data_IF_855817963254
#
_entry.id   IF_855817963254
#
_cell.length_a   1.000
_cell.length_b   1.000
_cell.length_c   1.000
_cell.angle_alpha   90.00
_cell.angle_beta   90.00
_cell.angle_gamma   90.00
#
_symmetry.space_group_name_H-M   'P 1'
#
loop_
_entity.id
_entity.type
_entity.pdbx_description
1 polymer ?
#
# COMPACT_ATOMS: atom_id res chain seq x y z
N UNK A 1 -48.24 20.97 -22.77
CA UNK A 1 -47.17 21.20 -21.60
C UNK A 1 -46.90 19.77 -21.67
N UNK A 2 -47.72 18.54 -20.74
CA UNK A 2 -47.45 17.37 -20.50
C UNK A 2 -46.98 16.17 -21.68
N UNK A 3 -48.02 15.96 -22.31
CA UNK A 3 -47.85 15.02 -23.54
C UNK A 3 -47.06 15.28 -24.36
N UNK A 4 -46.56 16.50 -24.76
CA UNK A 4 -45.46 17.19 -25.79
C UNK A 4 -44.03 16.50 -25.40
N UNK A 5 -43.97 16.52 -23.75
CA UNK A 5 -42.88 16.22 -22.82
C UNK A 5 -42.69 15.03 -22.95
N UNK A 6 -43.93 14.23 -23.08
CA UNK A 6 -43.56 12.50 -23.21
C UNK A 6 -43.94 12.09 -23.94
N UNK A 7 -44.51 13.01 -25.50
CA UNK A 7 -43.51 12.39 -26.49
C UNK A 7 -42.31 12.47 -26.44
N UNK A 8 -41.91 13.52 -26.53
CA UNK A 8 -40.34 13.95 -26.44
C UNK A 8 -39.43 12.58 -25.96
N UNK A 9 -39.92 12.62 -24.56
CA UNK A 9 -38.83 11.47 -23.98
C UNK A 9 -39.06 10.29 -24.66
N UNK A 10 -40.20 10.13 -24.88
CA UNK A 10 -40.19 8.36 -26.03
C UNK A 10 -39.77 8.44 -27.01
N UNK A 11 -39.66 9.56 -28.17
CA UNK A 11 -39.15 9.69 -29.36
C UNK A 11 -37.43 9.54 -28.47
N UNK A 12 -36.53 10.19 -27.45
CA UNK A 12 -35.23 9.92 -27.35
C UNK A 12 -34.63 8.85 -27.28
N UNK A 13 -36.03 8.17 -26.02
CA UNK A 13 -35.40 6.54 -26.20
C UNK A 13 -35.64 5.79 -27.31
N UNK A 14 -36.33 5.82 -28.28
CA UNK A 14 -36.37 5.23 -29.54
C UNK A 14 -35.28 5.35 -30.22
N UNK A 15 -34.39 6.64 -30.23
CA UNK A 15 -33.49 7.24 -31.04
C UNK A 15 -32.33 5.99 -31.06
N UNK A 16 -31.83 4.69 -30.47
CA UNK A 16 -31.20 3.92 -30.19
C UNK A 16 -31.16 2.85 -31.25
N UNK A 17 -31.88 3.08 -31.89
CA UNK A 17 -32.76 2.22 -33.28
C UNK A 17 -32.48 2.65 -34.47
N UNK A 18 -31.78 3.86 -35.03
CA UNK A 18 -31.47 4.05 -35.91
C UNK A 18 -30.56 3.05 -36.69
N UNK A 19 -30.56 3.39 -37.86
CA UNK A 19 -29.51 2.71 -39.10
C UNK A 19 -28.51 3.71 -39.23
N UNK A 20 -28.51 4.84 -39.30
CA UNK A 20 -27.63 5.99 -39.19
C UNK A 20 -27.08 5.94 -37.80
N UNK A 21 -26.48 6.53 -36.78
CA UNK A 21 -25.95 6.84 -35.38
C UNK A 21 -25.54 8.19 -35.83
N UNK A 22 -24.66 8.35 -36.22
CA UNK A 22 -23.64 8.95 -36.53
C UNK A 22 -24.35 10.44 -36.87
N UNK A 23 -25.35 10.11 -37.53
CA UNK A 23 -26.46 11.36 -38.32
C UNK A 23 -26.85 11.75 -37.15
N UNK A 24 -27.31 10.75 -36.13
CA UNK A 24 -28.35 11.32 -35.25
C UNK A 24 -27.88 11.73 -34.20
N UNK A 25 -26.61 11.84 -33.50
CA UNK A 25 -25.48 11.86 -32.99
C UNK A 25 -26.22 13.63 -32.32
N UNK A 26 -25.79 14.68 -33.07
CA UNK A 26 -26.32 16.12 -32.47
C UNK A 26 -27.90 15.96 -31.69
N UNK A 27 -28.65 15.27 -32.43
CA UNK A 27 -29.89 15.50 -32.05
C UNK A 27 -29.72 14.60 -30.69
N UNK A 28 -29.28 13.17 -30.09
CA UNK A 28 -29.63 12.67 -29.04
C UNK A 28 -28.91 13.95 -28.02
N UNK A 29 -27.51 14.09 -28.07
CA UNK A 29 -27.12 15.54 -27.44
C UNK A 29 -27.58 16.48 -26.95
N UNK A 30 -28.70 16.92 -27.99
CA UNK A 30 -29.56 17.90 -27.49
C UNK A 30 -30.30 17.28 -26.35
N UNK A 31 -30.90 15.81 -26.37
CA UNK A 31 -32.00 15.30 -25.37
C UNK A 31 -30.99 15.40 -24.11
N UNK A 32 -29.60 15.21 -23.84
CA UNK A 32 -28.99 14.98 -22.86
C UNK A 32 -28.82 16.30 -21.94
N UNK A 33 -29.86 16.38 -21.77
CA UNK A 33 -30.12 18.49 -20.70
C UNK A 33 -31.04 17.70 -19.74
N UNK A 34 -31.17 18.29 -18.66
CA UNK A 34 -32.26 18.15 -17.48
C UNK A 34 -32.86 17.17 -17.08
N UNK A 35 -34.12 16.50 -17.35
CA UNK A 35 -34.92 15.70 -17.00
C UNK A 35 -35.50 14.51 -18.01
N UNK A 36 -34.71 15.24 -19.34
CA UNK A 36 -34.65 14.26 -20.59
C UNK A 36 -33.52 13.73 -20.64
N UNK A 37 -32.47 13.77 -20.03
CA UNK A 37 -31.14 12.81 -19.77
C UNK A 37 -31.56 11.46 -19.84
N UNK A 38 -32.38 11.42 -18.72
CA UNK A 38 -32.44 9.82 -18.26
C UNK A 38 -33.71 9.25 -19.33
N UNK A 39 -34.01 9.25 -19.79
CA UNK A 39 -35.12 9.12 -21.27
C UNK A 39 -33.67 8.88 -22.14
N UNK A 40 -32.94 9.71 -22.50
CA UNK A 40 -31.69 9.64 -24.02
C UNK A 40 -30.84 9.04 -23.38
N UNK A 41 -30.46 8.76 -22.45
CA UNK A 41 -29.04 7.37 -21.79
C UNK A 41 -28.55 6.42 -22.50
N UNK A 42 -30.10 5.59 -22.93
CA UNK A 42 -29.95 3.98 -23.30
C UNK A 42 -29.51 4.78 -25.24
N UNK A 43 -29.85 5.44 -25.41
CA UNK A 43 -29.42 5.95 -27.02
C UNK A 43 -28.60 6.71 -27.25
N UNK A 44 -28.09 7.05 -26.13
CA UNK A 44 -26.74 7.88 -25.87
C UNK A 44 -25.68 6.95 -26.37
N UNK A 45 -25.96 5.86 -25.11
CA UNK A 45 -24.67 5.12 -25.15
C UNK A 45 -24.89 4.14 -26.20
N UNK A 46 -25.92 3.55 -26.93
CA UNK A 46 -25.96 2.99 -28.09
C UNK A 46 -25.74 3.41 -29.34
N UNK A 47 -26.11 4.67 -29.70
CA UNK A 47 -25.27 5.78 -30.64
C UNK A 47 -23.50 5.81 -30.47
N UNK A 48 -23.50 5.89 -29.08
CA UNK A 48 -21.93 6.22 -29.29
C UNK A 48 -21.13 5.19 -29.57
N UNK A 49 -21.62 4.03 -28.98
CA UNK A 49 -20.79 2.97 -29.38
C UNK A 49 -21.07 2.39 -30.46
N UNK A 50 -21.59 2.82 -31.29
CA UNK A 50 -22.16 2.66 -33.10
C UNK A 50 -21.36 3.60 -33.88
N UNK A 51 -20.96 4.88 -33.52
CA UNK A 51 -20.25 5.82 -34.47
C UNK A 51 -18.91 6.03 -34.25
N UNK A 52 -18.39 6.26 -35.55
CA UNK A 52 -17.14 6.31 -35.49
C UNK A 52 -16.13 7.44 -34.49
N UNK A 53 -15.09 6.93 -33.58
CA UNK A 53 -14.49 7.87 -32.53
C UNK A 53 -14.32 9.07 -32.73
N UNK A 54 -14.01 9.16 -34.45
CA UNK A 54 -13.47 10.98 -34.71
C UNK A 54 -14.77 12.10 -34.70
N UNK A 55 -16.11 11.21 -34.78
CA UNK A 55 -16.86 12.01 -34.18
C UNK A 55 -17.00 12.41 -33.26
N UNK A 56 -17.21 11.83 -32.49
CA UNK A 56 -17.48 11.11 -30.71
C UNK A 56 -16.56 12.76 -30.14
N UNK A 57 -15.71 13.00 -30.21
CA UNK A 57 -14.21 13.80 -29.33
C UNK A 57 -15.39 15.54 -29.64
N UNK A 58 -15.77 15.98 -30.75
CA UNK A 58 -16.72 17.23 -30.12
C UNK A 58 -18.33 16.80 -29.52
N UNK A 59 -18.80 15.82 -29.80
CA UNK A 59 -19.67 15.46 -28.84
C UNK A 59 -19.13 15.41 -27.18
N UNK A 60 -18.54 14.76 -26.71
CA UNK A 60 -18.19 14.50 -25.40
C UNK A 60 -17.16 15.86 -24.81
N UNK A 61 -16.94 16.71 -25.65
CA UNK A 61 -16.23 17.97 -25.68
C UNK A 61 -17.92 19.15 -25.12
N UNK A 62 -18.70 18.53 -26.09
CA UNK A 62 -19.89 20.04 -26.02
C UNK A 62 -20.80 18.85 -24.36
N UNK A 63 -20.70 17.51 -24.57
CA UNK A 63 -21.46 16.99 -23.12
C UNK A 63 -20.69 17.39 -21.70
N UNK A 64 -19.27 17.56 -21.26
CA UNK A 64 -18.17 17.65 -20.36
C UNK A 64 -18.59 18.70 -19.68
N UNK A 65 -18.70 19.74 -20.32
CA UNK A 65 -19.60 21.10 -20.41
C UNK A 65 -20.87 21.61 -20.00
N UNK A 66 -21.59 20.34 -19.86
CA UNK A 66 -23.05 20.56 -19.07
C UNK A 66 -23.25 20.76 -18.01
N UNK A 67 -24.24 20.59 -17.54
CA UNK A 67 -24.22 19.64 -15.79
C UNK A 67 -23.81 18.54 -15.45
N UNK A 68 -23.58 18.59 -14.48
CA UNK A 68 -23.01 17.01 -13.36
C UNK A 68 -23.37 16.02 -14.14
N UNK A 69 -25.06 16.08 -13.88
CA UNK A 69 -25.44 14.69 -14.90
C UNK A 69 -24.77 14.17 -15.92
N UNK A 70 -24.47 15.30 -17.23
CA UNK A 70 -24.14 14.53 -18.50
C UNK A 70 -22.85 14.47 -18.01
N UNK A 71 -21.83 15.45 -17.62
CA UNK A 71 -20.69 15.65 -17.73
C UNK A 71 -20.34 14.06 -16.99
N UNK A 72 -21.08 13.20 -16.25
CA UNK A 72 -20.64 12.00 -15.49
C UNK A 72 -20.19 11.08 -16.94
N UNK A 73 -21.05 11.12 -17.68
CA UNK A 73 -21.92 10.37 -19.15
C UNK A 73 -20.48 10.90 -19.64
N UNK A 74 -20.61 11.57 -20.17
CA UNK A 74 -19.14 12.17 -21.28
C UNK A 74 -17.60 11.95 -20.68
N UNK A 75 -17.50 11.82 -19.59
CA UNK A 75 -15.79 11.03 -18.91
C UNK A 75 -16.05 10.08 -19.17
N UNK A 76 -17.37 9.05 -18.81
CA UNK A 76 -17.53 7.46 -19.16
C UNK A 76 -16.97 7.52 -20.29
N UNK A 77 -17.99 7.76 -21.56
CA UNK A 77 -18.17 7.25 -22.63
C UNK A 77 -16.41 7.70 -23.63
N UNK A 78 -15.85 9.28 -22.83
CA UNK A 78 -14.77 8.84 -23.32
C UNK A 78 -13.55 8.32 -22.75
N UNK A 79 -14.13 7.53 -21.79
CA UNK A 79 -12.67 6.29 -21.27
C UNK A 79 -13.06 5.03 -22.18
N UNK A 80 -14.15 4.98 -22.45
CA UNK A 80 -14.58 3.81 -23.03
C UNK A 80 -14.26 3.50 -24.72
N UNK A 81 -14.71 4.80 -25.38
CA UNK A 81 -14.60 4.92 -26.94
C UNK A 81 -13.48 5.73 -27.48
N UNK A 82 -12.72 6.61 -26.80
CA UNK A 82 -11.90 7.33 -26.90
C UNK A 82 -10.12 6.69 -26.86
N UNK A 83 -9.09 7.80 -27.60
CA UNK A 83 -7.85 7.56 -27.53
C UNK A 83 -7.56 8.09 -26.19
N UNK A 84 -6.39 7.39 -25.88
CA UNK A 84 -5.68 7.67 -24.84
C UNK A 84 -5.15 9.78 -24.76
N UNK A 85 -4.98 10.23 -25.32
CA UNK A 85 -4.65 11.67 -25.43
C UNK A 85 -5.81 12.15 -24.90
N UNK A 86 -6.93 12.09 -25.57
CA UNK A 86 -7.79 12.74 -25.59
C UNK A 86 -9.04 12.17 -24.15
N UNK A 87 -8.80 10.82 -23.64
CA UNK A 87 -9.38 10.55 -22.32
C UNK A 87 -8.15 11.40 -20.96
N UNK A 88 -6.92 10.99 -21.50
CA UNK A 88 -6.47 12.32 -20.16
C UNK A 88 -6.77 13.91 -20.52
N UNK A 89 -6.72 14.51 -21.77
CA UNK A 89 -6.97 15.95 -21.73
C UNK A 89 -8.39 16.04 -21.11
N UNK A 90 -9.88 15.15 -21.36
CA UNK A 90 -10.90 15.01 -20.36
C UNK A 90 -10.68 14.84 -19.64
N UNK A 91 -9.93 14.05 -18.69
CA UNK A 91 -9.75 13.87 -17.14
C UNK A 91 -9.35 15.10 -16.89
N UNK A 92 -8.13 15.83 -17.44
CA UNK A 92 -8.04 16.55 -17.01
C UNK A 92 -8.79 18.22 -16.95
N UNK A 93 -9.08 18.35 -17.74
CA UNK A 93 -9.70 19.79 -18.55
C UNK A 93 -11.56 19.29 -17.30
N UNK A 94 -12.18 18.29 -17.00
CA UNK A 94 -13.15 18.31 -16.22
C UNK A 94 -13.27 19.11 -14.78
N UNK A 95 -14.56 19.82 -15.46
CA UNK A 95 -14.13 21.05 -13.27
C UNK A 95 -14.35 19.84 -12.55
N UNK A 96 -14.11 19.98 -11.28
CA UNK A 96 -13.99 20.02 -10.25
C UNK A 96 -14.52 20.35 -9.00
N UNK A 97 -15.48 20.99 -9.70
CA UNK A 97 -16.92 22.12 -9.06
C UNK A 97 -17.60 21.44 -7.27
N UNK A 98 -17.57 20.55 -7.37
CA UNK A 98 -18.27 19.36 -6.36
C UNK A 98 -18.33 18.02 -6.10
N UNK A 99 -18.19 18.11 -4.71
CA UNK A 99 -17.66 16.80 -4.11
C UNK A 99 -18.32 15.62 -4.94
N UNK A 100 -19.35 15.31 -5.08
CA UNK A 100 -19.88 14.25 -6.04
C UNK A 100 -19.17 14.26 -7.80
N UNK A 101 -18.77 15.70 -8.16
CA UNK A 101 -18.36 15.79 -9.32
C UNK A 101 -16.59 15.33 -8.98
N UNK A 102 -16.04 15.57 -7.73
CA UNK A 102 -14.05 14.83 -7.43
C UNK A 102 -14.08 13.59 -7.36
N UNK A 103 -15.52 12.62 -6.82
CA UNK A 103 -15.41 11.55 -6.58
C UNK A 103 -15.83 11.05 -7.98
N UNK A 104 -16.42 11.42 -9.04
CA UNK A 104 -16.93 10.76 -9.85
C UNK A 104 -15.37 10.80 -11.13
N UNK A 105 -14.80 11.87 -11.23
CA UNK A 105 -13.64 11.86 -11.17
C UNK A 105 -12.39 11.36 -11.23
N UNK A 106 -12.36 11.10 -10.05
CA UNK A 106 -11.50 9.98 -9.54
C UNK A 106 -11.61 8.73 -9.74
N UNK A 107 -12.81 8.31 -9.26
CA UNK A 107 -13.07 6.93 -9.88
C UNK A 107 -13.22 6.94 -11.58
N UNK A 108 -12.96 7.72 -12.22
CA UNK A 108 -13.13 7.53 -13.35
C UNK A 108 -11.56 7.21 -14.01
N UNK A 109 -11.16 8.31 -13.44
CA UNK A 109 -9.64 8.30 -13.47
C UNK A 109 -8.76 6.49 -13.11
N UNK A 110 -9.23 6.68 -11.67
CA UNK A 110 -8.98 5.00 -11.34
C UNK A 110 -9.07 3.87 -12.04
N UNK A 111 -10.51 3.97 -12.71
CA UNK A 111 -11.02 2.75 -13.19
C UNK A 111 -10.18 2.76 -14.73
N UNK A 112 -9.53 4.10 -15.22
CA UNK A 112 -8.88 3.82 -16.65
C UNK A 112 -7.52 3.55 -16.67
N UNK A 113 -7.01 4.19 -15.43
CA UNK A 113 -5.65 3.73 -15.03
C UNK A 113 -5.00 2.51 -14.94
N UNK A 114 -6.27 1.56 -14.03
CA UNK A 114 -6.42 0.30 -13.93
C UNK A 114 -6.37 -1.00 -14.83
N UNK A 115 -6.94 -0.18 -16.38
CA UNK A 115 -6.73 -0.71 -17.64
C UNK A 115 -5.45 -0.22 -18.60
N UNK A 116 -5.42 0.94 -18.10
CA UNK A 116 -4.19 1.64 -19.27
C UNK A 116 -3.07 1.89 -17.98
N UNK A 117 -2.25 1.27 -17.62
CA UNK A 117 -1.53 1.82 -16.32
C UNK A 117 -0.24 2.57 -16.61
N UNK A 118 -0.28 3.84 -16.75
CA UNK A 118 0.74 4.49 -16.93
C UNK A 118 1.15 5.47 -15.60
N UNK A 119 2.74 6.20 -16.02
CA UNK A 119 3.00 7.45 -15.24
C UNK A 119 1.64 9.06 -14.55
N UNK A 120 1.70 9.10 -16.22
CA UNK A 120 0.65 10.51 -16.47
C UNK A 120 -0.64 10.25 -15.76
N UNK A 121 -1.12 8.89 -15.65
CA UNK A 121 -2.44 8.77 -15.34
C UNK A 121 -2.48 8.27 -13.53
N UNK A 122 -1.13 7.83 -13.32
CA UNK A 122 -0.99 7.69 -12.16
C UNK A 122 -0.86 9.33 -11.38
N UNK A 123 -0.16 10.24 -11.94
CA UNK A 123 -0.04 11.49 -11.51
C UNK A 123 -1.53 12.26 -11.54
N UNK A 124 -2.28 12.03 -12.26
CA UNK A 124 -4.21 12.55 -12.00
C UNK A 124 -4.33 12.13 -11.31
N UNK A 125 -3.99 10.91 -11.28
CA UNK A 125 -5.44 10.05 -9.62
C UNK A 125 -5.02 10.40 -8.26
N UNK A 126 -3.03 10.79 -8.43
CA UNK A 126 -2.40 11.44 -7.14
C UNK A 126 -3.00 12.62 -7.08
N UNK A 127 -3.37 13.67 -8.01
CA UNK A 127 -3.48 15.07 -8.29
C UNK A 127 -5.06 14.92 -7.59
N UNK A 128 -6.52 14.06 -8.32
CA UNK A 128 -7.71 13.70 -7.91
C UNK A 128 -7.47 13.53 -6.62
N UNK A 129 -6.47 12.95 -5.49
CA UNK A 129 -6.74 12.34 -4.22
C UNK A 129 -6.98 13.50 -3.53
N UNK A 130 -6.32 14.60 -3.69
CA UNK A 130 -5.91 16.02 -2.83
C UNK A 130 -7.13 16.98 -3.28
N UNK A 131 -7.83 16.38 -4.22
CA UNK A 131 -9.53 16.87 -3.92
C UNK A 131 -10.36 16.34 -3.87
N UNK A 132 -10.27 14.96 -2.98
CA UNK A 132 -11.17 14.36 -2.45
C UNK A 132 -11.27 15.39 -0.88
N UNK A 133 -13.07 15.14 -0.63
CA UNK A 133 -13.45 16.16 1.18
C UNK A 133 -12.82 14.61 1.97
N UNK A 134 -12.28 15.19 2.69
CA UNK A 134 -12.21 14.78 4.50
C UNK A 134 -12.67 13.81 5.00
N UNK A 135 -14.20 14.07 5.13
CA UNK A 135 -15.15 13.60 5.38
C UNK A 135 -16.07 12.46 4.79
N UNK A 136 -15.33 12.78 3.39
CA UNK A 136 -15.49 11.18 2.78
C UNK A 136 -15.31 9.75 2.79
N UNK A 137 -15.36 8.97 3.87
CA UNK A 137 -15.03 8.01 4.62
C UNK A 137 -14.91 6.68 3.48
N UNK A 138 -16.34 7.01 2.71
CA UNK A 138 -16.16 6.04 1.81
C UNK A 138 -15.19 5.68 0.56
N UNK A 139 -14.44 6.93 0.09
CA UNK A 139 -13.53 7.20 -0.94
C UNK A 139 -11.99 7.37 -0.21
N UNK A 140 -12.10 7.64 0.81
CA UNK A 140 -11.17 7.36 1.71
C UNK A 140 -10.45 6.20 2.01
N UNK A 141 -11.82 5.32 2.56
CA UNK A 141 -11.54 3.62 2.52
C UNK A 141 -11.17 2.81 1.50
N UNK A 142 -11.59 3.53 0.14
CA UNK A 142 -11.33 3.03 -1.08
C UNK A 142 -9.60 3.30 -0.97
N UNK A 143 -8.82 4.24 -0.83
CA UNK A 143 -7.61 4.09 -1.26
C UNK A 143 -6.80 2.88 -0.57
N UNK A 144 -7.01 2.78 0.56
CA UNK A 144 -5.67 1.30 1.15
C UNK A 144 -6.32 -0.27 0.14
N UNK A 145 -7.10 -0.27 -0.55
CA UNK A 145 -8.14 -1.32 -0.89
C UNK A 145 -7.78 -1.88 -2.44
N UNK A 146 -7.44 -0.50 -3.05
CA UNK A 146 -7.16 -0.56 -4.51
C UNK A 146 -5.98 -1.31 -5.04
N UNK A 147 -5.87 -2.41 -5.78
CA UNK A 147 -4.64 -2.99 -6.59
C UNK A 147 -4.38 -2.47 -7.69
N UNK A 148 -3.58 -1.84 -7.51
CA UNK A 148 -2.60 -1.14 -8.62
C UNK A 148 -1.62 -1.93 -9.19
N UNK A 149 -1.00 -1.90 -10.40
CA UNK A 149 -0.45 -2.89 -10.72
C UNK A 149 1.32 -2.60 -10.02
N UNK A 150 1.37 -3.56 -10.28
CA UNK A 150 3.02 -4.06 -9.02
C UNK A 150 3.94 -2.88 -9.18
N UNK A 151 4.01 -2.21 -10.60
CA UNK A 151 5.17 -1.54 -11.16
C UNK A 151 4.88 -0.13 -10.65
N UNK A 152 3.74 0.39 -10.07
CA UNK A 152 3.28 1.68 -9.69
C UNK A 152 2.90 1.65 -7.90
N UNK A 153 3.37 0.33 -7.39
CA UNK A 153 2.35 -0.15 -6.26
C UNK A 153 2.97 0.69 -4.87
N UNK A 154 4.53 0.87 -4.95
CA UNK A 154 5.24 1.45 -3.89
C UNK A 154 5.09 2.98 -4.17
N UNK A 155 5.04 3.47 -5.40
CA UNK A 155 4.66 4.90 -5.50
C UNK A 155 3.56 5.50 -5.44
N UNK A 156 2.05 4.77 -5.66
CA UNK A 156 0.92 4.69 -5.15
C UNK A 156 0.84 5.04 -3.16
N UNK A 157 1.19 3.90 -2.66
CA UNK A 157 1.03 3.43 -1.64
C UNK A 157 1.85 4.81 -0.68
N UNK A 158 3.33 5.53 -0.99
CA UNK A 158 3.78 6.25 -0.32
C UNK A 158 3.08 7.98 -0.51
N UNK A 159 2.04 7.68 -1.83
CA UNK A 159 1.28 8.88 -1.94
C UNK A 159 0.16 8.76 -1.04
N UNK A 160 -0.92 7.99 -1.14
CA UNK A 160 -1.70 7.56 -0.03
C UNK A 160 -1.27 7.99 1.25
N UNK A 161 0.16 7.43 2.00
CA UNK A 161 0.28 7.65 3.02
C UNK A 161 0.72 9.27 3.54
N UNK A 162 1.25 9.71 3.04
CA UNK A 162 1.53 11.42 2.41
C UNK A 162 0.15 11.68 3.21
N UNK A 163 -1.06 11.75 1.95
CA UNK A 163 -1.87 12.17 1.88
C UNK A 163 -2.49 11.90 3.45
N UNK A 164 -2.68 10.53 3.97
CA UNK A 164 -3.42 10.61 4.88
C UNK A 164 -2.65 11.50 6.17
N UNK A 165 -1.78 11.43 5.94
CA UNK A 165 -0.46 12.45 7.13
C UNK A 165 -0.73 13.54 7.23
N UNK A 166 -1.10 14.14 5.52
CA UNK A 166 -2.16 15.51 5.49
C UNK A 166 -2.83 15.84 6.08
N UNK A 167 -3.40 15.02 6.15
CA UNK A 167 -5.28 15.37 6.95
C UNK A 167 -5.94 15.00 7.92
N UNK A 168 -4.75 14.34 8.98
CA UNK A 168 -4.48 13.56 10.10
C UNK A 168 -5.19 14.51 11.17
N UNK A 169 -4.89 15.93 11.26
CA UNK A 169 -5.30 16.74 12.10
C UNK A 169 -7.48 16.90 11.75
N UNK A 170 -7.91 16.52 10.87
CA UNK A 170 -9.29 16.41 10.91
C UNK A 170 -10.10 15.32 10.95
N UNK A 171 -8.90 13.85 10.70
CA UNK A 171 -9.52 12.48 11.00
C UNK A 171 -9.22 11.65 11.48
N UNK A 172 -9.64 10.50 12.09
CA UNK A 172 -8.83 9.59 13.15
C UNK A 172 -8.30 8.67 11.92
N UNK A 173 -7.11 8.95 11.39
CA UNK A 173 -6.43 8.28 9.83
C UNK A 173 -5.83 6.84 10.47
N UNK A 174 -5.25 6.54 12.04
CA UNK A 174 -4.39 5.24 12.77
C UNK A 174 -4.90 4.34 11.66
N UNK A 175 -6.34 3.73 11.18
CA UNK A 175 -6.30 2.45 10.52
C UNK A 175 -6.20 2.22 9.35
N UNK A 176 -5.84 3.65 8.57
CA UNK A 176 -5.65 4.11 7.00
C UNK A 176 -4.06 3.90 7.12
N UNK A 177 -3.59 4.16 8.01
CA UNK A 177 -2.35 4.15 8.28
C UNK A 177 -1.85 2.53 8.24
N UNK A 178 -2.39 2.07 9.53
CA UNK A 178 -2.45 0.69 9.84
C UNK A 178 -2.60 -0.31 8.25
N UNK A 179 -3.89 -0.04 7.66
CA UNK A 179 -4.03 -0.77 6.29
C UNK A 179 -3.01 -0.46 5.17
N UNK A 180 -2.20 0.51 5.26
CA UNK A 180 -1.24 0.87 4.52
C UNK A 180 -0.34 -0.10 4.81
N UNK A 181 -0.02 0.07 5.96
CA UNK A 181 1.75 -0.61 6.81
C UNK A 181 1.25 -2.46 6.64
N UNK A 182 0.22 -3.03 7.11
CA UNK A 182 -0.33 -4.38 6.66
C UNK A 182 0.32 -4.18 4.79
N UNK A 183 -0.63 -3.63 4.24
CA UNK A 183 -0.09 -3.98 2.49
C UNK A 183 1.56 -3.77 1.98
N UNK A 184 2.30 -3.28 3.18
CA UNK A 184 3.85 -2.84 2.93
C UNK A 184 4.32 -3.65 3.17
N UNK A 185 3.82 -4.38 4.66
CA UNK A 185 4.18 -5.54 5.28
C UNK A 185 4.58 -6.90 4.72
N UNK A 186 3.43 -7.37 4.15
CA UNK A 186 3.09 -8.29 3.27
C UNK A 186 3.73 -8.25 1.45
N UNK A 187 4.34 -7.72 1.47
CA UNK A 187 4.73 -7.49 -0.31
C UNK A 187 6.16 -6.92 0.02
N UNK A 188 6.98 -7.73 -0.30
CA UNK A 188 8.52 -7.69 -0.50
C UNK A 188 8.63 -6.73 -1.41
N UNK A 189 8.37 -6.57 -2.30
CA UNK A 189 8.77 -5.87 -3.38
C UNK A 189 7.85 -4.59 -3.35
N UNK A 190 6.97 -4.14 -2.63
CA UNK A 190 7.39 -2.87 -2.15
C UNK A 190 8.20 -2.29 -1.38
N UNK A 191 8.10 -3.13 -0.06
CA UNK A 191 9.43 -2.75 0.58
C UNK A 191 10.76 -2.05 0.24
N UNK A 192 11.12 -3.17 -1.52
CA UNK A 192 12.54 -2.83 -1.93
C UNK A 192 12.33 -1.68 -3.14
N UNK A 193 11.21 -1.18 -3.34
CA UNK A 193 10.67 0.00 -4.12
C UNK A 193 10.80 1.04 -3.52
N UNK A 194 10.21 1.03 -2.16
CA UNK A 194 9.98 2.50 -1.43
C UNK A 194 10.83 3.58 -1.37
N UNK A 195 10.78 4.49 -1.62
CA UNK A 195 11.84 5.72 -1.50
C UNK A 195 12.19 5.74 0.10
N UNK A 196 14.51 5.59 -0.09
CA UNK A 196 14.60 5.82 1.11
C UNK A 196 14.60 7.17 2.17
N UNK A 197 13.83 8.05 1.69
CA UNK A 197 13.42 9.39 2.24
C UNK A 197 12.45 8.87 3.00
N UNK A 198 11.36 7.85 2.29
CA UNK A 198 9.68 7.49 2.82
C UNK A 198 9.88 6.67 4.07
N UNK A 199 10.81 5.75 3.75
CA UNK A 199 11.51 4.75 4.77
C UNK A 199 11.90 5.39 6.39
N UNK A 200 13.04 6.18 5.85
CA UNK A 200 13.60 6.67 7.22
C UNK A 200 12.63 7.81 8.00
N UNK A 201 11.40 8.33 7.49
CA UNK A 201 10.79 9.27 7.61
C UNK A 201 9.62 7.80 8.45
N UNK A 202 8.64 6.90 8.33
CA UNK A 202 8.20 6.18 8.63
C UNK A 202 9.05 5.83 9.76
N UNK A 203 10.27 5.32 10.05
CA UNK A 203 11.01 4.71 10.78
C UNK A 203 11.01 6.14 11.88
N UNK A 204 11.90 7.18 11.63
CA UNK A 204 11.69 8.27 12.51
C UNK A 204 10.17 8.43 13.31
N UNK A 205 9.00 8.21 13.07
CA UNK A 205 8.24 9.03 13.21
C UNK A 205 7.22 7.89 14.08
N UNK A 206 7.28 6.87 13.42
CA UNK A 206 6.55 5.79 13.98
C UNK A 206 7.13 4.67 14.79
N UNK A 207 8.41 4.27 14.63
CA UNK A 207 9.47 3.17 15.33
C UNK A 207 10.40 4.20 16.63
N UNK A 208 10.73 5.61 15.94
CA UNK A 208 11.77 6.36 17.13
C UNK A 208 10.86 7.05 17.50
N UNK A 209 10.12 7.74 17.54
CA UNK A 209 9.36 9.08 17.92
C UNK A 209 8.03 8.33 18.81
N UNK A 210 7.45 6.65 18.39
CA UNK A 210 6.36 6.23 18.71
C UNK A 210 4.63 6.97 18.61
N UNK A 211 4.85 7.37 17.57
CA UNK A 211 3.91 7.98 17.00
C UNK A 211 2.86 7.45 16.91
N UNK A 212 1.75 7.67 17.54
CA UNK A 212 0.01 6.88 17.24
C UNK A 212 -0.27 5.28 17.36
N UNK A 213 1.28 5.02 18.03
CA UNK A 213 1.33 3.29 17.98
C UNK A 213 0.85 2.43 17.00
N UNK A 214 1.23 2.51 15.80
CA UNK A 214 0.98 1.67 14.71
C UNK A 214 1.86 0.91 14.98
N UNK A 215 0.36 -0.55 14.91
CA UNK A 215 0.58 -2.14 15.43
C UNK A 215 1.74 -2.42 14.30
N UNK A 216 2.91 -2.89 14.68
CA UNK A 216 3.66 -3.97 13.61
C UNK A 216 5.20 -3.40 13.08
N UNK A 217 5.00 -1.71 13.87
CA UNK A 217 6.23 -0.89 13.30
C UNK A 217 7.85 -1.71 13.57
N UNK A 218 7.35 -2.60 14.39
CA UNK A 218 8.87 -3.74 14.39
C UNK A 218 9.36 -4.09 13.09
N UNK A 219 7.78 -4.96 12.70
CA UNK A 219 8.10 -5.69 11.34
C UNK A 219 8.38 -5.17 10.28
N UNK A 220 8.28 -3.97 10.03
CA UNK A 220 8.28 -2.84 8.80
C UNK A 220 9.61 -2.61 8.87
N UNK A 221 10.13 -2.58 10.32
CA UNK A 221 11.42 -1.91 10.09
C UNK A 221 12.88 -3.34 9.71
N UNK A 222 12.37 -4.49 10.63
CA UNK A 222 12.85 -5.76 10.11
C UNK A 222 12.89 -6.14 8.66
N UNK A 223 11.68 -5.66 7.92
CA UNK A 223 11.49 -6.17 6.55
C UNK A 223 12.12 -5.00 5.39
N UNK A 224 12.56 -3.77 5.93
CA UNK A 224 13.63 -2.77 5.38
C UNK A 224 15.00 -3.18 5.70
N UNK A 225 14.96 -3.52 6.79
CA UNK A 225 16.85 -3.82 6.87
C UNK A 225 17.02 -5.71 6.40
N UNK A 226 15.63 -6.47 5.62
CA UNK A 226 16.03 -7.70 5.23
C UNK A 226 16.02 -7.31 3.34
N UNK A 227 15.22 -6.76 2.65
CA UNK A 227 15.03 -6.91 2.06
C UNK A 227 15.39 -5.46 0.36
N UNK A 228 15.82 -4.79 1.36
CA UNK A 228 16.86 -3.25 1.30
C UNK A 228 18.43 -3.81 1.11
N UNK A 229 18.80 -4.72 0.59
CA UNK A 229 20.62 -5.33 0.25
C UNK A 229 21.33 -4.48 -0.05
N UNK A 230 20.88 -3.66 -1.12
CA UNK A 230 21.72 -3.04 -1.81
C UNK A 230 22.33 -1.44 -0.91
N UNK A 231 21.72 -0.94 0.16
CA UNK A 231 21.33 0.06 1.13
C UNK A 231 21.30 -1.27 2.50
N UNK A 232 21.92 -1.89 2.81
CA UNK A 232 21.97 -2.94 3.94
C UNK A 232 22.54 -2.33 5.50
N UNK A 233 23.91 -1.85 5.18
CA UNK A 233 24.65 -1.23 5.96
C UNK A 233 23.80 -0.08 6.76
N UNK A 234 23.79 0.75 5.72
CA UNK A 234 23.43 2.12 6.00
C UNK A 234 21.72 2.14 7.25
N UNK A 235 20.92 1.07 6.34
CA UNK A 235 19.56 0.76 7.25
C UNK A 235 20.07 0.32 8.65
N UNK A 236 20.95 -0.86 8.72
CA UNK A 236 21.46 -0.99 9.75
C UNK A 236 22.23 -0.13 10.71
N UNK A 237 22.82 0.79 10.29
CA UNK A 237 23.70 1.91 10.95
C UNK A 237 22.58 2.75 11.73
N UNK A 238 21.57 3.20 10.50
CA UNK A 238 20.59 3.77 11.04
C UNK A 238 19.38 3.60 12.08
N UNK A 239 19.14 1.98 11.84
CA UNK A 239 18.43 1.65 13.03
C UNK A 239 19.08 1.48 14.13
N UNK A 240 19.79 0.66 14.34
CA UNK A 240 20.76 0.74 15.38
C UNK A 240 21.46 1.58 16.15
N UNK A 241 21.63 2.83 15.67
CA UNK A 241 21.27 4.27 16.12
C UNK A 241 20.42 4.32 17.07
N UNK A 242 18.90 4.57 16.40
CA UNK A 242 17.66 4.65 17.63
C UNK A 242 17.46 3.23 18.15
N UNK A 243 17.80 2.22 18.09
CA UNK A 243 18.02 1.44 18.96
C UNK A 243 18.76 1.78 20.20
N UNK A 244 20.05 2.55 19.95
CA UNK A 244 20.80 2.78 21.04
C UNK A 244 20.57 3.45 22.17
N UNK A 245 19.85 4.84 21.42
CA UNK A 245 18.49 5.56 22.36
C UNK A 245 18.03 5.13 23.15
N UNK A 246 17.02 3.81 22.83
CA UNK A 246 15.95 3.33 23.16
C UNK A 246 17.00 2.61 24.65
N UNK A 247 18.25 2.05 24.53
CA UNK A 247 19.15 1.79 25.61
C UNK A 247 19.13 2.79 27.00
N UNK A 248 19.65 3.73 25.97
CA UNK A 248 19.94 5.21 27.22
C UNK A 248 18.73 5.41 27.66
N UNK A 249 17.90 5.32 27.34
CA UNK A 249 16.47 5.80 27.80
C UNK A 249 15.80 4.47 28.86
N UNK A 250 16.23 3.28 28.96
CA UNK A 250 16.13 1.89 29.71
C UNK A 250 14.36 1.73 28.91
N UNK A 251 14.33 1.76 27.59
CA UNK A 251 13.25 1.00 26.89
C UNK A 251 13.19 -0.36 26.04
N UNK A 252 13.58 -1.24 27.06
CA UNK A 252 14.04 -2.43 27.42
C UNK A 252 12.59 -3.08 26.26
N UNK A 253 11.82 -3.08 27.14
CA UNK A 253 10.12 -3.49 26.17
C UNK A 253 10.17 -3.25 24.60
N UNK A 254 10.83 -2.50 24.29
CA UNK A 254 10.87 -1.71 23.08
C UNK A 254 11.81 -2.98 22.45
N UNK A 255 13.28 -2.62 22.48
CA UNK A 255 14.20 -3.32 22.52
C UNK A 255 13.65 -5.04 22.08
N UNK A 256 13.52 -5.76 22.83
CA UNK A 256 12.72 -6.54 23.27
C UNK A 256 11.12 -7.28 22.27
N UNK A 257 10.88 -6.23 21.97
CA UNK A 257 9.77 -6.62 20.45
C UNK A 257 10.64 -6.51 19.69
N UNK A 258 11.58 -5.79 19.07
CA UNK A 258 11.80 -5.46 17.89
C UNK A 258 12.61 -6.84 17.49
N UNK A 259 13.48 -7.17 19.09
CA UNK A 259 14.41 -8.33 18.89
C UNK A 259 12.96 -9.16 18.33
N UNK A 260 12.57 -9.72 19.09
CA UNK A 260 10.88 -10.56 18.97
C UNK A 260 11.13 -10.71 17.34
N UNK A 261 10.55 -9.80 16.96
CA UNK A 261 10.14 -10.08 15.44
C UNK A 261 11.16 -10.08 14.60
N UNK A 262 12.08 -9.36 14.40
CA UNK A 262 13.49 -9.37 14.06
C UNK A 262 13.58 -11.79 13.73
N UNK A 263 13.75 -11.76 15.32
CA UNK A 263 13.91 -13.60 15.06
C UNK A 263 13.05 -14.34 14.47
N UNK A 264 11.52 -13.35 14.70
CA UNK A 264 10.69 -13.70 14.14
C UNK A 264 10.65 -13.69 12.34
N UNK A 265 11.16 -13.12 12.20
CA UNK A 265 11.24 -13.08 10.63
C UNK A 265 12.45 -13.84 10.14
N UNK A 266 14.14 -14.19 10.73
CA UNK A 266 15.05 -14.72 10.38
C UNK A 266 14.53 -16.13 10.40
N UNK A 267 14.14 -16.33 11.74
CA UNK A 267 13.73 -18.16 11.83
C UNK A 267 12.80 -18.64 10.47
N UNK A 268 11.96 -17.73 10.04
CA UNK A 268 11.52 -18.47 8.22
C UNK A 268 12.06 -18.29 7.58
N UNK A 269 13.43 -17.55 7.54
CA UNK A 269 13.81 -17.61 5.95
C UNK A 269 15.21 -18.32 5.98
N UNK A 270 16.13 -18.56 4.92
CA UNK A 270 17.13 -19.00 4.87
C UNK A 270 18.36 -17.48 4.17
N UNK A 271 18.57 -16.51 4.91
CA UNK A 271 19.10 -15.93 4.58
C UNK A 271 20.39 -15.86 5.68
N UNK A 272 21.68 -16.35 5.82
CA UNK A 272 22.70 -16.48 7.30
C UNK A 272 23.15 -15.12 6.73
N UNK A 273 23.46 -14.19 5.93
CA UNK A 273 24.46 -12.89 6.17
C UNK A 273 23.36 -11.98 6.91
N UNK A 274 22.04 -12.06 6.67
CA UNK A 274 20.60 -11.16 7.05
C UNK A 274 21.28 -11.43 9.16
N UNK A 275 21.72 -12.93 9.40
CA UNK A 275 21.49 -12.47 10.90
C UNK A 275 22.84 -12.45 11.17
N UNK A 276 23.57 -12.81 10.23
CA UNK A 276 24.88 -12.65 10.55
C UNK A 276 25.16 -11.20 11.19
N UNK A 277 25.08 -10.00 9.93
CA UNK A 277 24.85 -8.83 10.28
C UNK A 277 23.89 -8.00 11.04
N UNK A 278 22.70 -8.64 12.12
CA UNK A 278 21.91 -8.24 12.85
C UNK A 278 22.96 -8.39 13.75
N UNK A 279 23.40 -9.90 14.08
CA UNK A 279 24.26 -10.60 15.18
C UNK A 279 25.24 -9.24 15.69
N UNK A 280 26.66 -9.32 14.34
CA UNK A 280 27.42 -8.01 14.88
C UNK A 280 26.98 -6.73 15.31
N UNK A 281 25.98 -6.48 14.92
CA UNK A 281 25.19 -5.04 15.29
C UNK A 281 25.05 -5.23 16.86
N UNK A 282 24.24 -6.51 17.12
CA UNK A 282 23.45 -7.07 18.41
C UNK A 282 24.03 -6.62 19.33
N UNK A 283 25.67 -7.28 19.16
CA UNK A 283 26.88 -7.70 19.58
C UNK A 283 27.74 -6.52 20.27
N UNK A 284 27.70 -5.87 19.13
CA UNK A 284 28.54 -4.31 19.49
C UNK A 284 27.41 -3.55 20.85
N UNK A 285 26.47 -3.37 20.98
CA UNK A 285 25.11 -2.43 21.06
C UNK A 285 24.88 -3.30 22.97
N UNK A 286 24.86 -4.58 23.11
CA UNK A 286 24.52 -5.14 24.10
C UNK A 286 25.42 -6.48 24.64
N UNK A 287 25.68 -6.08 25.81
CA UNK A 287 26.36 -7.87 26.03
C UNK A 287 25.53 -8.59 26.45
N UNK A 288 25.98 -10.04 26.39
CA UNK A 288 25.64 -11.48 27.09
C UNK A 288 24.63 -10.81 27.71
N UNK A 289 24.97 -10.42 29.30
CA UNK A 289 24.31 -10.33 30.60
C UNK A 289 22.73 -9.36 30.66
N UNK A 290 23.15 -8.21 29.78
CA UNK A 290 22.25 -7.11 29.30
C UNK A 290 21.13 -8.11 28.76
N UNK A 291 21.15 -9.14 28.14
CA UNK A 291 19.83 -9.69 26.88
C UNK A 291 20.18 -10.49 26.43
N UNK A 292 20.56 -11.55 27.56
CA UNK A 292 20.96 -12.56 27.61
C UNK A 292 19.88 -14.06 26.90
N UNK A 293 18.31 -13.61 26.94
CA UNK A 293 17.42 -14.71 26.24
C UNK A 293 17.89 -14.19 24.82
N UNK A 294 17.43 -13.17 24.26
CA UNK A 294 18.08 -12.52 22.75
C UNK A 294 19.70 -12.86 22.39
N UNK A 295 20.40 -13.00 23.29
CA UNK A 295 21.60 -13.65 23.13
C UNK A 295 22.02 -15.03 22.60
N UNK A 296 21.51 -15.90 23.84
CA UNK A 296 21.26 -17.58 23.78
C UNK A 296 20.16 -17.52 22.11
N UNK A 297 19.07 -16.57 21.94
CA UNK A 297 18.12 -17.12 20.41
C UNK A 297 18.82 -16.63 19.29
N UNK A 298 19.87 -15.61 19.20
CA UNK A 298 20.69 -15.25 18.21
C UNK A 298 21.49 -16.62 17.96
N UNK A 299 22.86 -16.72 18.77
CA UNK A 299 23.62 -17.61 19.03
C UNK A 299 22.85 -18.80 18.04
N UNK A 300 21.63 -19.23 19.11
CA UNK A 300 21.19 -20.73 18.28
C UNK A 300 20.72 -20.50 16.65
N UNK A 301 20.20 -19.33 16.14
CA UNK A 301 19.48 -18.65 15.10
C UNK A 301 21.10 -19.10 14.27
N UNK A 302 22.39 -18.49 15.01
CA UNK A 302 23.71 -18.58 13.47
C UNK A 302 24.14 -19.80 13.41
N UNK A 303 24.29 -21.16 14.91
CA UNK A 303 23.97 -21.88 14.83
C UNK A 303 23.48 -22.98 13.79
N UNK A 304 22.11 -22.59 13.80
CA UNK A 304 21.41 -23.36 12.56
C UNK A 304 21.64 -22.65 11.29
N UNK A 305 21.69 -21.77 10.90
CA UNK A 305 22.44 -21.19 9.47
C UNK A 305 23.39 -21.75 9.32
N UNK A 306 24.55 -21.72 10.00
CA UNK A 306 26.31 -22.22 9.82
C UNK A 306 26.17 -23.96 9.63
N UNK A 307 25.04 -24.84 10.47
CA UNK A 307 24.86 -25.98 10.32
C UNK A 307 24.31 -26.39 9.04
N UNK A 308 24.57 -25.70 7.86
CA UNK A 308 23.90 -26.09 6.38
C UNK A 308 24.55 -27.24 5.84
N UNK A 309 23.53 -28.65 6.00
CA UNK A 309 23.18 -29.87 5.75
C UNK A 309 23.05 -30.71 6.68
N UNK A 310 22.00 -31.43 5.84
CA UNK A 310 21.10 -32.52 7.09
C UNK A 310 21.05 -33.45 8.22
N UNK A 311 22.22 -32.93 8.64
CA UNK A 311 22.65 -33.90 10.13
C UNK A 311 22.22 -33.15 11.25
N UNK A 312 21.00 -33.53 11.19
CA UNK A 312 20.49 -32.53 13.02
C UNK A 312 21.56 -33.37 14.04
N UNK A 313 22.46 -34.55 14.38
CA UNK A 313 23.26 -34.42 14.96
C UNK A 313 24.49 -33.29 15.29
N UNK A 314 25.05 -33.00 13.79
CA UNK A 314 26.02 -31.29 14.09
C UNK A 314 25.70 -30.16 14.85
N UNK A 315 23.92 -30.24 13.99
CA UNK A 315 23.09 -29.07 15.26
C UNK A 315 22.94 -29.09 16.59
N UNK A 316 22.54 -30.29 16.85
CA UNK A 316 22.50 -30.75 17.79
C UNK A 316 24.32 -31.30 18.68
N UNK A 317 25.16 -31.24 18.31
CA UNK A 317 26.34 -31.41 18.44
C UNK A 317 26.54 -29.66 19.44
N UNK A 318 26.34 -29.08 18.12
CA UNK A 318 26.54 -27.47 18.10
C UNK A 318 25.92 -27.08 19.07
N UNK A 319 24.54 -27.10 19.49
CA UNK A 319 23.69 -26.80 20.82
C UNK A 319 24.47 -27.35 21.73
N UNK A 320 24.27 -28.36 22.28
CA UNK A 320 25.36 -28.59 23.79
C UNK A 320 26.95 -28.42 23.51
N UNK A 321 27.56 -28.20 22.68
CA UNK A 321 28.79 -27.67 23.16
C UNK A 321 28.52 -25.87 23.66
N UNK A 322 27.60 -24.97 22.49
CA UNK A 322 27.05 -24.11 23.08
C UNK A 322 26.43 -23.68 24.32
N UNK A 323 26.23 -25.02 25.45
CA UNK A 323 25.30 -24.75 26.54
C UNK A 323 26.17 -25.13 27.36
N UNK A 324 27.34 -26.03 26.94
CA UNK A 324 28.36 -26.31 27.95
C UNK A 324 29.20 -25.01 28.27
N UNK A 325 29.16 -24.27 26.82
CA UNK A 325 30.19 -22.93 27.58
C UNK A 325 29.59 -22.26 28.06
N UNK A 326 27.95 -22.27 27.79
CA UNK A 326 26.78 -21.17 28.54
C UNK A 326 27.03 -21.21 29.92
N UNK A 327 27.17 -22.63 30.64
CA UNK A 327 27.47 -23.07 31.98
C UNK A 327 28.32 -22.93 32.75
N UNK A 328 29.76 -23.02 31.89
CA UNK A 328 31.22 -22.55 32.52
C UNK A 328 31.45 -21.60 33.05
N UNK A 329 30.52 -20.14 31.56
CA UNK A 329 30.61 -18.19 31.55
C UNK A 329 29.49 -18.06 32.96
N UNK A 330 28.66 -18.78 32.70
CA UNK A 330 27.17 -17.97 33.58
C UNK A 330 26.69 -18.68 34.71
N UNK A 331 27.13 -20.23 34.89
CA UNK A 331 27.12 -20.84 35.81
C UNK A 331 25.48 -21.88 35.70
N UNK A 332 25.35 -22.55 36.27
CA UNK A 332 24.12 -23.71 36.10
C UNK A 332 22.79 -22.77 35.97
N UNK A 333 22.27 -21.93 36.41
CA UNK A 333 21.38 -21.01 36.29
C UNK A 333 20.93 -20.93 34.45
N UNK A 334 21.97 -21.07 33.96
CA UNK A 334 21.18 -20.45 32.66
C UNK A 334 20.70 -21.47 31.92
N UNK A 335 21.49 -22.62 32.21
CA UNK A 335 20.86 -23.94 32.27
C UNK A 335 18.95 -24.07 32.05
N UNK A 336 18.40 -23.62 33.08
CA UNK A 336 17.07 -23.53 33.01
C UNK A 336 16.51 -22.49 32.35
N UNK A 337 17.12 -21.14 31.82
CA UNK A 337 17.11 -20.14 30.78
C UNK A 337 16.50 -20.90 29.67
N UNK A 338 18.00 -21.36 28.88
CA UNK A 338 18.12 -22.20 27.89
C UNK A 338 16.79 -23.48 27.32
N UNK A 339 17.07 -23.89 28.54
CA UNK A 339 16.32 -25.04 28.65
C UNK A 339 14.55 -24.51 28.07
N UNK A 340 14.14 -23.59 29.06
CA UNK A 340 13.04 -22.69 28.81
C UNK A 340 13.18 -22.02 27.11
N UNK A 341 13.55 -21.59 26.92
CA UNK A 341 13.68 -21.03 25.20
C UNK A 341 13.77 -21.90 24.81
N UNK A 342 14.42 -23.33 24.39
CA UNK A 342 14.27 -24.52 24.10
C UNK A 342 13.37 -25.00 23.79
N UNK A 343 12.46 -25.25 25.24
CA UNK A 343 10.70 -25.48 25.03
C UNK A 343 9.77 -24.95 24.30
N UNK A 344 10.20 -23.60 24.52
CA UNK A 344 8.94 -22.85 23.94
C UNK A 344 9.24 -22.66 22.57
N UNK A 345 10.16 -22.85 21.91
CA UNK A 345 10.20 -23.27 20.51
C UNK A 345 10.38 -24.21 19.60
N UNK A 346 10.92 -25.17 20.16
CA UNK A 346 10.86 -26.32 19.74
C UNK A 346 10.03 -27.87 19.53
N UNK A 347 9.22 -27.36 20.42
CA UNK A 347 8.22 -28.23 20.98
C UNK A 347 8.73 -29.51 21.46
N UNK A 348 10.34 -29.66 21.57
CA UNK A 348 11.05 -30.73 21.81
C UNK A 348 10.78 -31.02 23.29
N UNK A 349 10.24 -32.22 23.61
CA UNK A 349 9.98 -32.75 25.08
C UNK A 349 11.59 -33.26 25.51
N UNK A 350 11.99 -32.86 26.80
CA UNK A 350 13.45 -33.62 27.48
C UNK A 350 12.70 -34.25 28.45
N UNK A 351 12.66 -35.59 28.31
CA UNK A 351 12.62 -36.83 28.88
C UNK A 351 13.39 -36.76 29.87
#
# INVERSE_FOLDING_TARGET
>A
MKKVYKLQCDIAKMLKNVIEPAKILPTVIKFCTGDYLNSALRSLYSICYRSPEELLYLYMDILSKRAVSAQKHAVFLSCALLDYHCVINMLKTTKQSNVSNQKHIFSATLKYFLRNPSQDLLDLLISNMNAIDKNDIETLNSFTSINVPKRYQALYVERCWKFYESIRKNVMVHDYLRSLLHTIINSPHIVVSLSSEFCKDIIDNYFKLQIDDLLNMELFVCKVLRYREAEQVAWFDFVFEIISTFKGNDKTELITKFFKMFYSVASKETNAQFVSVFSSYWEQLFTPVEMINEFILLKLLNIKYESAEPFIENYAKNVITFLEELIAEYGLYVYNLFKLLLKKRFKVKFY
#
